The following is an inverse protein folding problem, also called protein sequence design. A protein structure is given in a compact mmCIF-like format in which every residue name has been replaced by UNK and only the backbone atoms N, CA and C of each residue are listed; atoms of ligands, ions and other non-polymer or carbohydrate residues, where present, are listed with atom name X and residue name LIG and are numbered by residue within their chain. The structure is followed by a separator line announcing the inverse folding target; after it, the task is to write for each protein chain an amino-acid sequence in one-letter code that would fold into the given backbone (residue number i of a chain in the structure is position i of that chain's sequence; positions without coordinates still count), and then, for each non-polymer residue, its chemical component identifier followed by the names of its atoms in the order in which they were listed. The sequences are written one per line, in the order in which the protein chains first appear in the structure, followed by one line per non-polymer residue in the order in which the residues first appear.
data_IF_926050429230
#
_entry.id   IF_926050429230
#
_cell.length_a   1.000
_cell.length_b   1.000
_cell.length_c   1.000
_cell.angle_alpha   90.00
_cell.angle_beta   90.00
_cell.angle_gamma   90.00
#
_symmetry.space_group_name_H-M   'P 1'
#
loop_
_entity.id
_entity.type
_entity.pdbx_description
1 polymer ?
#
# COMPACT_ATOMS: atom_id res chain seq x y z
N UNK A 1 21.42 31.68 -1.01
CA UNK A 1 20.29 30.61 -0.97
C UNK A 1 19.50 30.63 -0.39
N UNK A 2 19.54 30.75 0.91
CA UNK A 2 18.69 30.73 1.53
C UNK A 2 17.41 31.98 2.03
N UNK A 3 17.94 32.55 1.91
CA UNK A 3 16.37 33.93 1.34
C UNK A 3 15.81 33.87 0.52
N UNK A 4 16.51 33.26 -0.37
CA UNK A 4 15.21 33.44 -1.57
C UNK A 4 14.43 32.35 -1.00
N UNK A 5 14.12 31.06 -0.54
CA UNK A 5 13.54 30.36 0.22
C UNK A 5 12.63 30.61 1.29
N UNK A 6 12.82 31.43 2.31
CA UNK A 6 11.87 32.41 2.89
C UNK A 6 11.31 33.00 2.25
N UNK A 7 11.79 34.23 2.02
CA UNK A 7 10.91 34.83 0.70
C UNK A 7 9.94 34.15 0.04
N UNK A 8 9.94 32.89 -0.48
CA UNK A 8 9.11 31.89 -1.03
C UNK A 8 7.80 31.71 -0.15
N UNK A 9 8.34 31.47 0.87
CA UNK A 9 7.29 30.64 1.81
C UNK A 9 6.40 31.88 2.26
N UNK A 10 6.76 32.98 2.29
CA UNK A 10 5.63 34.21 2.65
C UNK A 10 4.57 34.56 1.72
N UNK A 11 5.11 34.27 0.76
CA UNK A 11 3.95 34.48 -0.47
C UNK A 11 3.34 33.17 -1.23
N UNK A 12 3.68 31.74 -1.03
CA UNK A 12 3.34 31.01 -0.99
C UNK A 12 2.07 30.55 -0.71
N UNK A 13 1.08 30.07 -1.27
CA UNK A 13 -0.02 29.70 -0.13
C UNK A 13 -0.25 28.37 -0.58
N UNK A 14 0.24 27.09 -1.37
CA UNK A 14 -0.03 25.92 -1.38
C UNK A 14 1.29 25.44 -2.10
N UNK A 15 2.10 24.34 -1.34
CA UNK A 15 3.21 23.71 -1.56
C UNK A 15 3.25 22.20 -1.86
N UNK A 16 3.42 21.37 -2.43
CA UNK A 16 3.56 19.85 -3.00
C UNK A 16 5.15 19.76 -3.54
N UNK A 17 5.54 19.15 -2.98
CA UNK A 17 6.60 18.20 -2.82
C UNK A 17 6.53 16.82 -4.04
N UNK A 18 7.10 16.86 -5.13
CA UNK A 18 6.73 15.69 -5.99
C UNK A 18 8.05 14.73 -5.72
N UNK A 19 7.72 13.59 -6.14
CA UNK A 19 8.91 12.31 -5.52
C UNK A 19 10.07 12.39 -6.15
N UNK A 20 10.37 13.15 -7.27
CA UNK A 20 11.86 13.75 -7.78
C UNK A 20 12.56 14.69 -7.30
N UNK A 21 11.98 15.65 -5.61
CA UNK A 21 12.11 16.36 -5.08
C UNK A 21 12.46 15.87 -4.23
N UNK A 22 11.85 15.45 -3.15
CA UNK A 22 12.02 14.75 -1.77
C UNK A 22 13.51 14.99 -1.50
N UNK A 23 14.33 14.51 -1.92
CA UNK A 23 15.65 14.22 -1.07
C UNK A 23 16.39 15.47 -1.46
N UNK A 24 16.28 16.38 -2.09
CA UNK A 24 16.92 18.06 -1.94
C UNK A 24 16.12 19.01 -1.29
N UNK A 25 14.94 19.16 -0.93
CA UNK A 25 14.28 20.23 0.13
C UNK A 25 13.74 19.75 1.43
N UNK A 26 13.52 18.67 1.35
CA UNK A 26 13.10 18.17 2.78
C UNK A 26 14.03 18.79 3.93
N UNK A 27 15.19 18.05 3.67
CA UNK A 27 16.28 18.58 5.06
C UNK A 27 16.35 20.42 5.36
N UNK A 28 15.76 21.21 3.60
CA UNK A 28 15.73 22.37 4.09
C UNK A 28 14.53 23.24 4.80
N UNK A 29 13.25 22.41 4.82
CA UNK A 29 12.47 22.12 6.14
C UNK A 29 13.12 22.21 7.29
N UNK A 30 13.30 21.55 7.69
CA UNK A 30 14.14 20.72 9.16
C UNK A 30 15.17 21.41 9.74
N UNK A 31 16.28 21.29 8.84
CA UNK A 31 17.62 21.84 9.04
C UNK A 31 17.56 23.87 9.48
N UNK A 32 16.51 24.51 9.68
CA UNK A 32 16.09 25.59 9.87
C UNK A 32 15.30 26.07 11.51
N UNK A 33 15.52 26.98 12.30
CA UNK A 33 14.89 27.08 13.36
C UNK A 33 13.09 27.57 13.39
N UNK A 34 11.99 27.13 14.05
CA UNK A 34 10.96 26.92 14.15
C UNK A 34 10.45 28.79 13.98
N UNK A 35 10.74 29.61 14.02
CA UNK A 35 10.94 31.17 14.55
C UNK A 35 10.89 31.29 12.92
N UNK A 36 11.75 31.23 11.79
CA UNK A 36 12.10 31.75 10.74
C UNK A 36 10.69 31.38 9.97
N UNK A 37 10.12 30.57 10.10
CA UNK A 37 8.70 30.09 9.21
C UNK A 37 7.33 31.07 9.84
N UNK A 38 7.41 31.84 10.88
CA UNK A 38 6.04 31.84 11.35
C UNK A 38 5.49 32.91 11.10
N UNK A 39 6.38 33.86 10.21
CA UNK A 39 4.93 34.74 8.68
C UNK A 39 4.76 34.49 7.38
N UNK A 40 4.87 32.81 7.40
CA UNK A 40 4.77 31.94 6.40
C UNK A 40 3.18 31.84 6.28
N UNK A 41 2.73 32.69 4.54
CA UNK A 41 1.22 32.34 4.37
C UNK A 41 1.03 30.90 3.75
N UNK A 42 1.38 29.86 4.25
CA UNK A 42 1.19 28.82 3.47
C UNK A 42 0.35 27.97 4.27
N UNK A 43 -0.94 27.43 3.49
CA UNK A 43 -2.05 27.05 3.83
C UNK A 43 -2.21 25.94 3.72
N UNK A 44 -1.72 25.26 2.88
CA UNK A 44 -1.88 23.70 2.24
C UNK A 44 -0.43 23.48 1.87
N UNK A 45 -0.26 22.04 3.11
CA UNK A 45 1.43 21.39 2.53
C UNK A 45 1.03 20.12 1.97
N UNK A 46 1.76 19.41 0.95
CA UNK A 46 2.10 18.08 0.60
C UNK A 46 2.92 17.72 0.59
N UNK A 47 3.12 16.79 0.90
CA UNK A 47 4.57 16.49 1.69
C UNK A 47 5.12 14.92 2.00
N UNK A 48 5.67 14.89 1.34
CA UNK A 48 6.19 12.97 1.43
C UNK A 48 7.25 12.82 3.13
N UNK A 49 7.22 11.93 3.39
CA UNK A 49 8.15 12.47 4.64
C UNK A 49 8.74 10.86 4.64
N UNK A 50 9.86 10.45 5.58
CA UNK A 50 10.61 8.83 5.82
C UNK A 50 10.78 8.64 7.11
N UNK A 51 10.67 9.75 7.93
CA UNK A 51 10.39 9.68 9.81
C UNK A 51 9.74 10.38 9.95
N UNK A 52 8.94 9.75 11.38
CA UNK A 52 7.50 9.96 11.61
C UNK A 52 8.12 11.69 12.67
N UNK A 53 9.19 11.55 13.12
CA UNK A 53 9.96 12.84 13.22
C UNK A 53 10.04 13.95 12.54
N UNK A 54 10.18 13.77 11.69
CA UNK A 54 9.85 14.84 10.68
C UNK A 54 8.58 15.67 10.47
N UNK A 55 7.33 14.74 11.00
CA UNK A 55 5.82 15.11 10.54
C UNK A 55 5.78 16.15 12.09
N UNK A 56 6.51 15.66 13.05
CA UNK A 56 7.05 16.55 14.35
C UNK A 56 7.64 17.99 14.02
N UNK A 57 8.41 17.79 13.45
CA UNK A 57 8.73 18.88 12.89
C UNK A 57 7.72 20.18 12.13
N UNK A 58 7.23 19.33 10.99
CA UNK A 58 6.27 20.29 10.57
C UNK A 58 5.27 20.75 10.97
N UNK A 59 4.86 20.06 12.31
CA UNK A 59 3.26 20.04 13.25
C UNK A 59 4.04 21.47 14.34
N UNK A 60 5.32 21.57 14.26
CA UNK A 60 6.03 21.94 15.83
C UNK A 60 5.77 23.58 15.75
N UNK A 61 4.59 24.51 15.19
CA UNK A 61 3.79 25.70 15.14
C UNK A 61 4.67 26.76 14.08
N UNK A 62 5.97 25.88 13.32
CA UNK A 62 6.40 26.85 12.33
C UNK A 62 5.57 27.65 11.31
N UNK A 63 4.24 26.44 10.81
CA UNK A 63 3.83 27.50 9.83
C UNK A 63 2.21 27.63 10.18
N UNK A 64 2.53 28.75 11.29
CA UNK A 64 1.12 29.49 11.40
C UNK A 64 0.01 29.53 11.19
N UNK A 65 -0.02 29.64 9.96
CA UNK A 65 -1.06 29.74 9.02
C UNK A 65 -1.99 28.24 8.18
N UNK A 66 -1.07 27.31 8.65
CA UNK A 66 -1.41 26.29 7.92
C UNK A 66 -2.64 25.21 8.21
N UNK A 67 -3.42 25.29 7.33
CA UNK A 67 -5.07 25.07 7.18
C UNK A 67 -5.14 23.80 6.98
N UNK A 68 -4.46 22.87 6.21
CA UNK A 68 -4.11 21.34 5.75
C UNK A 68 -2.81 20.88 5.28
N UNK A 69 -3.02 19.93 5.98
CA UNK A 69 -1.50 19.29 5.75
C UNK A 69 -1.55 17.47 5.39
N UNK A 70 -1.15 17.35 3.91
CA UNK A 70 -1.03 16.22 3.40
C UNK A 70 -0.08 15.49 3.68
N UNK A 71 0.39 14.15 4.32
CA UNK A 71 1.41 13.39 4.14
C UNK A 71 1.89 12.01 4.09
N UNK A 72 2.56 11.64 3.17
CA UNK A 72 2.69 10.31 2.71
C UNK A 72 4.14 10.00 3.38
N UNK A 73 4.07 9.01 4.35
CA UNK A 73 5.20 8.78 5.21
C UNK A 73 5.23 7.29 4.61
N UNK A 74 6.68 7.58 3.72
CA UNK A 74 7.36 6.52 2.94
C UNK A 74 7.90 5.44 3.48
N UNK A 75 8.94 5.73 4.92
CA UNK A 75 9.65 4.96 5.70
C UNK A 75 8.81 4.70 7.14
N UNK A 76 9.25 4.00 7.57
CA UNK A 76 8.27 3.68 9.34
C UNK A 76 10.24 3.18 10.10
N UNK A 77 11.13 3.85 9.49
CA UNK A 77 11.72 3.68 11.14
C UNK A 77 11.88 4.97 11.86
N UNK A 78 10.48 4.34 13.07
CA UNK A 78 10.39 4.99 13.69
C UNK A 78 11.46 5.40 14.99
N UNK A 79 12.11 6.98 15.15
CA UNK A 79 13.37 6.97 15.78
C UNK A 79 12.59 7.03 17.18
N UNK A 80 13.23 6.63 18.07
CA UNK A 80 12.71 6.12 19.24
C UNK A 80 12.99 7.87 20.44
N UNK A 81 12.76 8.89 19.61
CA UNK A 81 12.82 10.17 20.06
C UNK A 81 11.43 10.20 20.57
N UNK A 82 11.09 10.25 21.79
CA UNK A 82 9.97 10.61 22.54
C UNK A 82 9.49 12.13 22.38
N UNK A 83 8.06 12.08 21.75
CA UNK A 83 7.10 13.34 22.05
C UNK A 83 7.24 14.36 23.28
N UNK A 84 8.36 14.93 23.51
CA UNK A 84 8.28 16.02 24.90
C UNK A 84 7.51 17.35 24.10
N UNK A 85 7.23 17.32 22.89
CA UNK A 85 6.50 18.69 22.94
C UNK A 85 5.12 18.59 22.89
N UNK A 86 4.18 19.06 23.95
CA UNK A 86 3.36 19.20 24.36
C UNK A 86 2.37 20.05 23.45
N UNK A 87 2.60 21.06 22.60
CA UNK A 87 1.62 22.12 22.27
C UNK A 87 1.04 21.88 21.37
N UNK A 88 -0.47 22.27 21.42
CA UNK A 88 -1.26 22.10 20.59
C UNK A 88 -0.99 22.82 19.23
N UNK A 89 -1.94 22.03 18.14
CA UNK A 89 -1.47 22.26 16.64
C UNK A 89 -3.47 23.19 16.52
N UNK A 90 -3.28 24.44 16.81
CA UNK A 90 -4.29 24.80 16.80
C UNK A 90 -4.95 24.98 15.44
N UNK A 91 -4.18 25.58 14.18
CA UNK A 91 -5.00 26.12 13.24
C UNK A 91 -4.98 25.27 11.68
N UNK A 92 -4.65 23.89 12.56
CA UNK A 92 -4.79 22.71 11.16
C UNK A 92 -6.41 21.99 11.22
N UNK A 93 -6.74 22.72 10.33
CA UNK A 93 -8.40 22.10 10.16
C UNK A 93 -8.25 20.81 9.17
N UNK A 94 -7.55 20.32 8.34
CA UNK A 94 -7.88 19.12 7.40
C UNK A 94 -6.07 18.66 7.05
N UNK A 95 -6.53 17.08 7.81
CA UNK A 95 -4.98 16.65 8.07
C UNK A 95 -5.21 15.15 7.15
N UNK A 96 -4.43 14.75 6.77
CA UNK A 96 -4.53 13.63 5.60
C UNK A 96 -2.86 12.89 6.12
N UNK A 97 -2.96 11.39 6.53
CA UNK A 97 -1.93 10.55 6.63
C UNK A 97 -2.43 9.52 5.89
N UNK A 98 -1.13 9.25 5.07
CA UNK A 98 -0.96 8.32 4.02
C UNK A 98 0.24 7.19 5.18
N UNK A 99 0.53 6.24 5.07
CA UNK A 99 1.29 5.48 5.68
C UNK A 99 1.64 4.07 4.75
N UNK A 100 2.36 4.08 3.98
CA UNK A 100 2.07 2.35 3.45
C UNK A 100 2.89 1.21 3.63
N UNK A 101 3.69 1.37 4.75
CA UNK A 101 4.46 0.40 5.94
C UNK A 101 3.66 0.48 7.21
N UNK A 102 3.93 -0.50 8.13
CA UNK A 102 3.07 -0.75 8.85
C UNK A 102 4.05 0.25 10.53
N UNK A 103 2.53 0.50 10.91
CA UNK A 103 2.58 1.07 12.40
C UNK A 103 2.92 0.23 13.25
N UNK A 104 3.71 -0.02 14.24
CA UNK A 104 4.04 -0.89 15.53
C UNK A 104 3.61 0.16 16.63
N UNK A 105 3.70 1.52 16.77
CA UNK A 105 3.39 2.43 17.70
C UNK A 105 2.36 3.31 17.52
N UNK A 106 0.78 2.87 16.84
CA UNK A 106 0.07 3.17 16.71
C UNK A 106 -0.67 3.89 17.80
N UNK A 107 -0.66 3.35 19.52
CA UNK A 107 -1.41 4.27 20.45
C UNK A 107 -0.68 5.41 21.16
N UNK A 108 0.96 4.88 20.93
CA UNK A 108 1.78 5.52 21.58
C UNK A 108 2.49 6.92 20.68
N UNK A 109 2.57 6.91 19.51
CA UNK A 109 3.02 8.10 18.63
C UNK A 109 1.87 8.63 17.91
N UNK A 110 0.78 8.07 16.98
CA UNK A 110 -0.37 8.41 16.14
C UNK A 110 -1.44 9.04 17.50
N UNK A 111 -1.60 8.12 18.02
CA UNK A 111 -3.32 8.94 18.80
C UNK A 111 -2.34 10.30 19.78
N UNK A 112 -1.60 10.35 20.49
CA UNK A 112 -1.26 11.73 21.15
C UNK A 112 -1.13 12.69 20.17
N UNK A 113 -0.43 12.54 18.85
CA UNK A 113 0.11 13.88 17.64
C UNK A 113 -1.71 13.93 17.55
N UNK A 114 -2.29 12.86 17.06
CA UNK A 114 -3.76 13.77 16.53
C UNK A 114 -4.63 14.11 17.71
N UNK A 115 -4.26 14.21 18.83
CA UNK A 115 -5.18 14.72 20.32
C UNK A 115 -4.61 15.82 20.53
N UNK A 116 -3.27 16.44 19.83
CA UNK A 116 -2.88 17.61 19.73
C UNK A 116 -3.92 18.85 18.82
N UNK A 117 -4.22 17.75 17.75
CA UNK A 117 -4.75 18.37 16.18
C UNK A 117 -6.50 18.91 17.14
N UNK A 118 -6.97 19.62 17.97
CA UNK A 118 -7.97 19.58 18.47
C UNK A 118 -8.94 19.75 17.66
N UNK A 119 -8.53 21.13 16.63
CA UNK A 119 -9.60 22.03 15.88
C UNK A 119 -9.56 21.28 14.39
N UNK A 120 -9.47 20.17 14.38
CA UNK A 120 -9.16 19.52 12.94
C UNK A 120 -11.17 18.70 12.61
N UNK A 121 -11.59 19.43 11.72
CA UNK A 121 -12.64 19.38 10.80
C UNK A 121 -12.64 18.22 9.62
N UNK A 122 -11.45 18.00 9.38
CA UNK A 122 -11.39 17.05 8.03
C UNK A 122 -10.22 15.92 8.47
N UNK A 123 -10.45 14.40 8.88
CA UNK A 123 -9.33 13.82 9.25
C UNK A 123 -9.05 12.65 7.95
N UNK A 124 -8.24 12.83 7.37
CA UNK A 124 -8.38 11.25 6.11
C UNK A 124 -6.94 10.27 6.92
N UNK A 125 -6.95 8.80 7.33
CA UNK A 125 -6.35 7.89 7.48
C UNK A 125 -6.05 6.86 6.89
N UNK A 126 -4.74 6.61 6.38
CA UNK A 126 -4.70 5.26 5.30
C UNK A 126 -3.37 4.89 5.99
N UNK A 127 -3.40 3.48 6.77
CA UNK A 127 -2.71 2.74 7.81
C UNK A 127 -2.60 1.79 7.71
N UNK A 128 -1.77 0.85 7.80
CA UNK A 128 -1.43 -0.32 7.79
C UNK A 128 -1.08 -0.42 9.55
N UNK A 129 -1.89 -0.76 10.44
CA UNK A 129 -1.12 -1.01 12.14
C UNK A 129 -1.05 -2.46 12.43
N UNK A 130 -0.08 -2.61 13.59
CA UNK A 130 0.22 -3.75 14.10
C UNK A 130 -0.21 -3.20 15.84
N UNK A 131 -1.44 -4.59 16.10
CA UNK A 131 -1.61 -4.53 17.55
C UNK A 131 -1.71 -5.84 18.14
N UNK A 132 -1.52 -6.07 19.21
CA UNK A 132 -1.14 -7.23 20.10
C UNK A 132 -2.97 -7.72 20.79
N UNK A 133 -3.57 -7.00 20.55
CA UNK A 133 -5.08 -7.27 21.40
C UNK A 133 -5.83 -7.66 20.47
N UNK A 134 -6.79 -6.90 20.04
CA UNK A 134 -7.91 -6.55 19.03
C UNK A 134 -7.48 -5.96 17.76
N UNK A 135 -8.52 -5.98 16.55
CA UNK A 135 -8.26 -5.30 15.53
C UNK A 135 -9.05 -3.53 15.81
N UNK A 136 -8.72 -3.18 15.24
CA UNK A 136 -9.41 -1.70 14.87
C UNK A 136 -10.59 -1.75 14.76
N UNK A 137 -12.04 -1.41 15.21
CA UNK A 137 -13.36 -1.92 14.93
C UNK A 137 -13.96 -0.29 15.47
N UNK A 138 -15.13 0.11 15.74
CA UNK A 138 -16.17 1.47 15.65
C UNK A 138 -15.42 1.81 16.97
N UNK A 139 -15.67 0.83 18.21
CA UNK A 139 -15.52 1.21 19.50
C UNK A 139 -14.25 1.91 19.81
N UNK A 140 -13.05 1.18 19.22
CA UNK A 140 -11.72 1.86 18.88
C UNK A 140 -11.58 3.37 18.48
N UNK A 141 -12.16 3.08 17.11
CA UNK A 141 -12.08 4.81 16.23
C UNK A 141 -12.93 5.84 17.45
N UNK A 142 -14.09 5.53 17.70
CA UNK A 142 -14.99 6.05 18.38
C UNK A 142 -14.14 6.86 19.99
N UNK A 143 -13.07 5.80 20.90
CA UNK A 143 -12.83 5.93 22.03
C UNK A 143 -11.22 6.66 21.80
N UNK A 144 -10.35 6.76 20.65
CA UNK A 144 -9.42 6.82 20.21
C UNK A 144 -9.19 7.81 19.27
N UNK A 145 -10.12 8.64 18.90
CA UNK A 145 -10.34 9.82 17.39
C UNK A 145 -11.67 10.62 17.82
N UNK A 146 -12.67 10.02 17.53
CA UNK A 146 -13.76 10.68 17.17
C UNK A 146 -13.68 11.71 18.67
N UNK A 147 -14.13 11.21 20.18
CA UNK A 147 -14.65 11.31 21.09
C UNK A 147 -13.60 12.37 21.45
N UNK A 148 -12.00 12.33 20.57
CA UNK A 148 -11.35 13.38 20.88
C UNK A 148 -10.97 14.64 20.17
N UNK A 149 -11.55 14.48 19.02
CA UNK A 149 -11.82 15.59 17.81
C UNK A 149 -13.07 16.18 17.86
N UNK A 150 -13.40 17.04 18.49
CA UNK A 150 -14.97 17.45 18.93
C UNK A 150 -15.57 18.29 17.38
N UNK A 151 -14.60 19.01 16.55
CA UNK A 151 -15.16 19.78 15.43
C UNK A 151 -15.01 18.49 14.28
N UNK A 152 -14.24 17.50 14.40
CA UNK A 152 -14.68 16.61 13.59
C UNK A 152 -15.70 16.19 12.37
N UNK A 153 -15.79 16.69 11.54
CA UNK A 153 -16.91 16.76 10.72
C UNK A 153 -17.05 15.74 9.81
N UNK A 154 -15.81 15.53 9.23
CA UNK A 154 -15.24 14.33 8.21
C UNK A 154 -14.38 13.22 8.70
N UNK A 155 -14.64 12.25 8.81
CA UNK A 155 -13.60 11.09 9.00
C UNK A 155 -13.69 9.88 7.71
N UNK A 156 -13.01 10.33 7.08
CA UNK A 156 -12.10 8.54 6.11
C UNK A 156 -11.15 8.00 6.44
N UNK A 157 -11.28 6.94 6.08
CA UNK A 157 -9.82 5.96 6.92
C UNK A 157 -9.87 4.88 6.05
N UNK A 158 -8.81 4.19 5.78
CA UNK A 158 -8.39 2.75 5.47
C UNK A 158 -7.46 2.20 6.09
N UNK A 159 -8.03 1.60 7.10
CA UNK A 159 -7.04 0.94 8.04
C UNK A 159 -7.10 -0.29 8.00
N UNK A 160 -6.07 -0.92 8.00
CA UNK A 160 -5.09 -2.64 7.89
C UNK A 160 -4.99 -2.85 9.20
N UNK A 161 -5.30 -3.74 10.47
CA UNK A 161 -4.60 -3.89 11.58
C UNK A 161 -4.00 -5.61 11.25
N UNK A 162 -3.05 -5.34 11.64
CA UNK A 162 -2.18 -7.20 11.64
C UNK A 162 -2.47 -7.32 12.98
N UNK A 163 -2.49 -8.83 13.57
CA UNK A 163 -2.63 -9.13 14.89
C UNK A 163 -2.13 -10.62 15.03
N UNK A 164 -0.90 -10.91 16.15
CA UNK A 164 -0.76 -12.28 16.27
C UNK A 164 -2.39 -12.84 17.10
N UNK A 165 -2.47 -14.30 16.96
CA UNK A 165 -3.66 -15.35 17.20
C UNK A 165 -3.19 -15.94 18.61
N UNK A 166 -1.99 -15.43 19.19
CA UNK A 166 -2.00 -16.75 20.24
C UNK A 166 -2.70 -16.33 20.85
N UNK A 167 -3.52 -18.12 21.42
CA UNK A 167 -4.50 -18.49 22.35
C UNK A 167 -5.93 -17.57 22.24
N UNK A 168 -5.77 -16.92 21.37
CA UNK A 168 -7.63 -16.24 21.30
C UNK A 168 -8.74 -17.35 20.93
N UNK A 169 -9.66 -17.25 21.52
CA UNK A 169 -10.70 -18.46 22.05
C UNK A 169 -11.56 -17.55 20.95
N UNK A 170 -11.82 -16.10 20.96
CA UNK A 170 -13.03 -15.60 19.85
C UNK A 170 -12.01 -14.77 18.92
N UNK A 171 -12.67 -15.03 17.30
CA UNK A 171 -11.85 -14.30 16.41
C UNK A 171 -12.85 -13.81 15.59
N UNK A 172 -13.07 -12.51 15.88
CA UNK A 172 -14.39 -11.48 15.04
C UNK A 172 -13.89 -11.90 13.37
N UNK A 173 -15.75 -12.52 13.25
CA UNK A 173 -15.45 -12.34 11.61
C UNK A 173 -16.15 -11.27 11.01
N UNK A 174 -15.73 -10.88 9.86
CA UNK A 174 -16.72 -9.95 8.84
C UNK A 174 -17.32 -9.22 9.21
N UNK A 175 -18.61 -10.07 9.35
CA UNK A 175 -19.91 -9.85 9.84
C UNK A 175 -19.68 -8.92 11.63
N UNK A 176 -19.00 -9.44 12.15
CA UNK A 176 -18.65 -8.97 13.76
C UNK A 176 -18.40 -7.42 13.78
N UNK A 177 -16.74 -7.03 12.73
CA UNK A 177 -16.54 -5.57 12.43
C UNK A 177 -17.41 -4.83 11.90
N UNK A 178 -17.90 -5.11 10.96
CA UNK A 178 -19.36 -4.36 10.11
C UNK A 178 -20.02 -4.13 10.91
N UNK A 179 -20.79 -5.42 11.81
CA UNK A 179 -21.86 -4.93 12.66
C UNK A 179 -21.65 -3.59 13.60
N UNK A 180 -19.95 -4.16 14.09
CA UNK A 180 -19.85 -2.37 15.15
C UNK A 180 -19.85 -0.87 14.29
N UNK A 181 -19.86 -1.25 13.23
CA UNK A 181 -19.90 -0.08 11.76
C UNK A 181 -21.48 0.50 11.60
N UNK A 182 -22.49 -0.02 12.03
CA UNK A 182 -23.92 -0.03 11.14
C UNK A 182 -24.93 1.07 11.95
N UNK A 183 -23.97 2.10 13.06
CA UNK A 183 -24.31 3.61 12.67
C UNK A 183 -23.27 4.63 12.52
N UNK A 184 -22.41 4.38 11.86
CA UNK A 184 -21.64 5.25 11.49
C UNK A 184 -21.75 6.06 10.20
N UNK A 185 -22.25 7.52 10.68
CA UNK A 185 -23.35 8.21 9.96
C UNK A 185 -22.52 8.95 8.94
N UNK A 186 -21.18 8.92 8.60
CA UNK A 186 -20.31 9.58 7.50
C UNK A 186 -20.28 8.88 5.76
N UNK A 187 -20.31 7.57 6.11
CA UNK A 187 -19.96 6.54 4.86
C UNK A 187 -20.45 5.11 5.14
N UNK A 188 -20.27 4.72 3.68
CA UNK A 188 -20.69 3.16 3.72
C UNK A 188 -19.21 2.57 4.43
N UNK A 189 -18.93 1.73 5.09
CA UNK A 189 -18.12 1.21 5.79
C UNK A 189 -18.30 -0.51 4.87
N UNK A 190 -16.71 -0.59 4.62
CA UNK A 190 -16.64 -2.40 4.12
C UNK A 190 -15.38 -2.69 4.97
N UNK A 191 -15.45 -3.96 5.33
CA UNK A 191 -14.72 -4.82 6.04
C UNK A 191 -14.21 -5.98 5.34
N UNK A 192 -13.12 -6.86 5.12
CA UNK A 192 -12.58 -7.59 5.66
C UNK A 192 -11.85 -8.03 6.68
N UNK A 193 -11.49 -9.86 6.57
CA UNK A 193 -11.05 -10.31 8.08
C UNK A 193 -10.59 -11.64 7.54
N UNK A 194 -8.92 -11.73 7.71
CA UNK A 194 -8.62 -12.98 6.93
C UNK A 194 -7.43 -13.84 8.68
N UNK A 195 -7.81 -14.92 8.89
CA UNK A 195 -6.93 -15.83 9.65
C UNK A 195 -5.77 -16.46 8.77
N UNK A 196 -4.62 -16.09 8.91
CA UNK A 196 -3.31 -16.93 8.41
C UNK A 196 -2.74 -18.08 9.77
N UNK A 197 -3.50 -19.17 9.50
CA UNK A 197 -3.38 -19.98 10.98
C UNK A 197 -2.21 -20.62 11.51
N UNK A 198 -1.35 -20.69 10.03
CA UNK A 198 -0.07 -21.56 10.32
C UNK A 198 0.94 -20.36 10.97
N UNK A 199 0.60 -19.27 10.04
CA UNK A 199 1.46 -17.46 10.45
C UNK A 199 0.86 -17.65 12.02
N UNK A 200 -0.02 -18.17 12.73
CA UNK A 200 -0.81 -17.69 13.92
C UNK A 200 -1.19 -16.15 13.84
N UNK A 201 -1.47 -15.38 12.73
CA UNK A 201 -1.80 -14.29 12.22
C UNK A 201 -3.18 -13.26 11.55
N UNK A 202 -3.66 -12.41 12.29
CA UNK A 202 -4.98 -12.13 11.71
C UNK A 202 -4.83 -11.18 11.20
N UNK A 203 -5.73 -10.65 10.09
CA UNK A 203 -5.42 -9.46 9.28
C UNK A 203 -6.80 -9.26 9.32
N UNK A 204 -7.31 -7.37 10.13
CA UNK A 204 -8.87 -6.67 9.37
C UNK A 204 -8.37 -5.44 8.94
N UNK A 205 -9.08 -5.26 7.22
CA UNK A 205 -8.85 -4.51 6.56
C UNK A 205 -10.43 -3.50 6.57
N UNK A 206 -10.43 -2.63 7.21
CA UNK A 206 -11.40 -1.73 7.13
C UNK A 206 -11.63 -0.14 7.02
N UNK A 207 -12.54 0.00 5.94
CA UNK A 207 -12.40 1.76 5.32
C UNK A 207 -13.36 1.98 4.92
N UNK A 208 -13.89 3.56 4.59
CA UNK A 208 -14.96 3.91 4.44
C UNK A 208 -15.09 4.36 2.52
N UNK A 209 -15.81 3.61 2.14
CA UNK A 209 -16.18 3.61 0.84
C UNK A 209 -16.51 5.29 0.03
N UNK A 210 -16.30 5.64 -0.94
CA UNK A 210 -14.98 5.19 -2.02
C UNK A 210 -13.29 5.05 -0.77
N UNK A 211 -12.69 4.12 -1.42
CA UNK A 211 -11.10 4.35 -0.71
C UNK A 211 -10.28 5.33 -1.63
N UNK A 212 -9.64 6.07 -1.10
CA UNK A 212 -8.43 6.69 -2.14
C UNK A 212 -7.34 5.90 -1.83
N UNK A 213 -7.22 5.19 -0.94
CA UNK A 213 -5.56 4.49 -1.07
C UNK A 213 -5.10 3.87 -2.21
N UNK A 214 -3.57 4.32 -2.55
CA UNK A 214 -3.13 4.29 -3.65
C UNK A 214 -2.61 2.52 -3.61
N UNK A 215 -3.12 1.94 -2.29
CA UNK A 215 -2.12 1.02 -2.00
C UNK A 215 -3.02 -0.18 -1.58
N UNK A 216 -3.22 -1.60 -1.67
CA UNK A 216 -3.70 -2.31 -1.09
C UNK A 216 -2.74 -3.77 -0.67
N UNK A 217 -2.58 -4.06 0.02
CA UNK A 217 -1.61 -5.25 0.53
C UNK A 217 -2.37 -6.44 1.53
N UNK A 218 -1.65 -7.42 1.12
CA UNK A 218 -2.31 -8.95 1.56
C UNK A 218 -3.08 -9.33 1.04
N UNK A 219 -4.13 -9.10 0.21
CA UNK A 219 -5.26 -9.27 -0.95
C UNK A 219 -5.00 -11.37 -0.39
N UNK A 220 -5.85 -11.54 -0.19
CA UNK A 220 -6.07 -13.14 0.33
C UNK A 220 -7.54 -13.59 -1.00
N UNK A 221 -7.47 -14.81 -0.46
CA UNK A 221 -8.93 -15.95 -1.37
C UNK A 221 -10.23 -15.36 -0.79
N UNK A 222 -10.30 -14.78 0.38
CA UNK A 222 -11.57 -14.05 0.66
C UNK A 222 -11.99 -12.70 0.66
N UNK A 223 -11.21 -12.43 -0.49
CA UNK A 223 -11.43 -10.60 -1.27
C UNK A 223 -12.63 -11.41 -2.03
N UNK A 224 -13.50 -10.00 -2.05
CA UNK A 224 -14.82 -10.28 -2.57
C UNK A 224 -15.41 -9.40 -4.11
N UNK A 225 -13.60 -8.71 -4.54
CA UNK A 225 -13.59 -8.34 -5.48
C UNK A 225 -14.48 -6.65 -4.94
N UNK A 226 -14.66 -6.16 -6.10
CA UNK A 226 -15.04 -4.44 -5.96
C UNK A 226 -14.16 -3.62 -7.01
N UNK A 227 -14.48 -2.18 -7.20
CA UNK A 227 -14.31 -1.33 -8.03
C UNK A 227 -13.14 -0.51 -7.46
N UNK A 228 -11.91 -0.43 -7.52
CA UNK A 228 -10.96 0.34 -6.62
C UNK A 228 -10.34 1.32 -8.03
N UNK A 229 -10.56 2.06 -8.08
CA UNK A 229 -10.27 3.45 -8.87
C UNK A 229 -8.50 3.83 -8.62
N UNK A 230 -8.49 4.27 -7.71
CA UNK A 230 -7.31 4.72 -7.17
C UNK A 230 -6.36 3.72 -6.46
N UNK A 231 -6.56 2.40 -5.66
CA UNK A 231 -5.77 1.11 -6.07
C UNK A 231 -5.02 1.32 -6.97
N UNK A 232 -3.34 1.75 -7.15
CA UNK A 232 -2.08 1.65 -8.04
C UNK A 232 -1.53 0.75 -7.49
N UNK A 233 -1.27 0.34 -6.34
CA UNK A 233 -0.08 -0.81 -5.94
C UNK A 233 -0.66 -2.36 -5.31
N UNK A 234 -0.62 -3.34 -5.72
CA UNK A 234 -1.14 -4.50 -4.94
C UNK A 234 -0.26 -5.56 -4.30
N UNK A 235 -0.18 -6.19 -3.10
CA UNK A 235 0.32 -7.17 -2.97
C UNK A 235 -0.43 -8.22 -2.40
N UNK A 236 -0.70 -9.59 -3.24
CA UNK A 236 -1.23 -10.80 -2.92
C UNK A 236 -0.73 -11.62 -1.99
N UNK A 237 -1.01 -12.07 -0.61
CA UNK A 237 -0.82 -13.02 -0.06
C UNK A 237 -1.45 -14.16 0.63
N UNK A 238 -1.43 -15.38 0.73
CA UNK A 238 -2.27 -16.17 1.22
C UNK A 238 -1.47 -17.43 1.47
N UNK A 239 -2.15 -18.36 2.52
CA UNK A 239 -1.49 -19.22 2.94
C UNK A 239 -2.14 -20.62 1.72
N UNK A 240 -3.22 -20.16 1.35
CA UNK A 240 -3.70 -21.20 0.42
C UNK A 240 -3.18 -20.73 -1.40
N UNK A 241 -3.75 -21.59 -2.23
CA UNK A 241 -3.54 -21.90 -3.55
C UNK A 241 -4.39 -20.51 -4.29
N UNK A 242 -3.84 -19.65 -5.05
CA UNK A 242 -4.87 -19.19 -6.02
C UNK A 242 -4.87 -19.66 -7.17
N UNK A 243 -6.16 -19.38 -7.70
CA UNK A 243 -6.58 -20.30 -9.26
C UNK A 243 -6.74 -19.30 -9.78
N UNK A 244 -7.02 -19.42 -11.12
CA UNK A 244 -7.35 -18.39 -12.53
C UNK A 244 -8.13 -17.58 -12.27
N UNK A 245 -8.92 -18.02 -11.90
CA UNK A 245 -10.43 -17.10 -11.51
C UNK A 245 -10.22 -15.98 -10.61
N UNK A 246 -9.54 -16.16 -9.49
CA UNK A 246 -8.84 -14.89 -8.47
C UNK A 246 -8.04 -14.15 -9.81
N UNK A 247 -7.17 -14.12 -10.51
CA UNK A 247 -6.28 -13.33 -11.16
C UNK A 247 -7.44 -12.32 -11.98
N UNK A 248 -8.47 -13.36 -12.92
CA UNK A 248 -9.39 -12.42 -12.83
C UNK A 248 -10.10 -11.68 -12.52
N UNK A 249 -10.48 -12.08 -11.31
CA UNK A 249 -11.47 -10.66 -10.09
C UNK A 249 -10.56 -9.98 -9.91
N UNK A 250 -8.57 -10.19 -9.73
CA UNK A 250 -7.77 -8.83 -9.36
C UNK A 250 -8.11 -7.77 -10.49
N UNK A 251 -8.00 -8.66 -11.88
CA UNK A 251 -7.75 -7.61 -12.65
C UNK A 251 -9.01 -6.68 -12.94
N UNK A 252 -9.73 -7.19 -12.87
CA UNK A 252 -11.28 -6.66 -12.99
C UNK A 252 -11.31 -5.40 -11.60
N UNK A 253 -10.99 -5.61 -10.17
CA UNK A 253 -11.23 -4.97 -9.28
C UNK A 253 -9.59 -3.38 -9.29
N UNK A 254 -9.18 -3.89 -9.76
CA UNK A 254 -7.65 -3.29 -9.87
C UNK A 254 -7.68 -2.75 -11.44
N UNK A 255 -8.42 -1.76 -11.94
CA UNK A 255 -8.21 -1.59 -13.40
C UNK A 255 -7.17 -0.39 -14.09
N UNK A 256 -6.52 0.02 -12.98
CA UNK A 256 -5.21 1.11 -12.79
C UNK A 256 -4.02 0.37 -12.52
N UNK A 257 -4.18 -0.43 -12.07
CA UNK A 257 -2.91 -1.14 -11.17
C UNK A 257 -1.49 -0.92 -11.53
N UNK A 258 -0.73 -0.48 -11.73
CA UNK A 258 0.48 -0.16 -11.71
C UNK A 258 1.81 -1.61 -11.43
N UNK A 259 1.60 -2.04 -10.27
CA UNK A 259 2.49 -2.79 -9.86
C UNK A 259 1.54 -4.16 -8.74
N UNK A 260 1.84 -4.75 -9.13
CA UNK A 260 1.19 -6.45 -8.31
C UNK A 260 2.78 -7.46 -8.04
N UNK A 261 2.60 -7.15 -6.21
CA UNK A 261 3.49 -8.43 -5.62
C UNK A 261 2.86 -9.26 -5.24
N UNK A 262 3.26 -10.76 -5.19
CA UNK A 262 2.77 -12.28 -5.12
C UNK A 262 3.91 -12.65 -4.30
N UNK A 263 3.24 -13.28 -2.98
CA UNK A 263 3.80 -14.27 -2.29
C UNK A 263 3.34 -15.22 -2.42
N UNK A 264 3.57 -16.37 -2.64
CA UNK A 264 2.61 -18.01 -2.17
C UNK A 264 3.75 -18.87 -2.75
N UNK A 265 4.36 -19.98 -1.82
CA UNK A 265 5.08 -21.11 -2.17
C UNK A 265 4.07 -22.70 -2.28
N UNK A 266 3.06 -22.60 -2.36
CA UNK A 266 2.26 -23.55 -2.30
C UNK A 266 1.69 -23.74 -4.09
N UNK A 267 1.84 -24.90 -4.62
CA UNK A 267 0.71 -25.27 -6.08
C UNK A 267 -0.48 -24.58 -5.97
N UNK A 268 -0.76 -24.77 -7.11
CA UNK A 268 -1.73 -24.47 -7.71
C UNK A 268 -2.70 -25.70 -7.51
N UNK A 269 -3.96 -25.59 -7.07
CA UNK A 269 -4.64 -26.96 -6.75
C UNK A 269 -5.21 -27.49 -7.97
N UNK A 270 -5.82 -26.66 -8.61
CA UNK A 270 -6.24 -26.69 -9.94
C UNK A 270 -5.58 -26.07 -11.02
N UNK A 271 -4.53 -26.90 -11.47
CA UNK A 271 -3.93 -26.68 -12.64
C UNK A 271 -4.61 -26.85 -13.50
N UNK A 272 -5.30 -25.46 -14.48
CA UNK A 272 -5.79 -25.52 -15.77
C UNK A 272 -4.91 -26.42 -16.76
N UNK A 273 -5.12 -27.59 -16.32
CA UNK A 273 -4.63 -29.00 -16.99
C UNK A 273 -4.94 -28.54 -18.50
N UNK A 274 -3.77 -28.63 -19.28
CA UNK A 274 -4.02 -28.16 -20.85
C UNK A 274 -4.88 -29.57 -21.80
N UNK A 275 -5.61 -30.75 -20.71
CA UNK A 275 -5.98 -31.37 -21.09
C UNK A 275 -7.89 -31.68 -21.03
N UNK A 276 -7.84 -30.34 -20.51
CA UNK A 276 -9.48 -30.45 -20.95
C UNK A 276 -10.12 -29.01 -22.29
N UNK A 277 -9.56 -29.94 -23.45
CA UNK A 277 -10.13 -29.54 -24.98
C UNK A 277 -11.85 -29.89 -24.14
N UNK A 278 -12.85 -29.35 -23.48
CA UNK A 278 -13.86 -29.40 -23.73
C UNK A 278 -14.53 -28.19 -23.50
N UNK A 279 -15.64 -27.72 -25.41
CA UNK A 279 -15.21 -26.47 -25.59
C UNK A 279 -16.32 -25.70 -24.87
N UNK A 280 -15.88 -25.21 -23.60
CA UNK A 280 -16.89 -24.71 -22.99
C UNK A 280 -16.57 -23.73 -21.39
N UNK A 281 -15.12 -23.56 -21.47
CA UNK A 281 -13.87 -22.82 -20.42
C UNK A 281 -13.37 -22.24 -21.48
N UNK A 282 -13.65 -21.18 -21.85
CA UNK A 282 -12.86 -19.89 -22.29
C UNK A 282 -12.37 -19.54 -21.27
N UNK A 283 -11.45 -19.42 -20.86
CA UNK A 283 -10.84 -19.33 -19.21
C UNK A 283 -9.91 -17.70 -20.15
N UNK A 284 -10.65 -16.83 -19.42
CA UNK A 284 -10.88 -15.28 -20.30
C UNK A 284 -9.03 -14.68 -20.07
N UNK A 285 -7.98 -14.61 -20.70
CA UNK A 285 -7.22 -14.66 -20.90
C UNK A 285 -6.95 -13.13 -20.21
N UNK A 286 -6.23 -12.92 -18.96
CA UNK A 286 -6.12 -12.25 -18.00
C UNK A 286 -5.45 -10.89 -18.52
N UNK A 287 -5.89 -9.62 -18.41
CA UNK A 287 -5.72 -8.53 -19.07
C UNK A 287 -4.89 -7.07 -17.74
N UNK A 288 -3.85 -7.09 -18.06
CA UNK A 288 -2.81 -5.75 -16.61
C UNK A 288 -2.65 -4.69 -18.03
N UNK A 289 -3.35 -3.86 -18.11
CA UNK A 289 -3.55 -2.88 -19.23
C UNK A 289 -2.44 -1.63 -18.65
N UNK A 290 -2.13 -1.67 -17.29
CA UNK A 290 -1.50 -0.38 -16.80
C UNK A 290 -0.27 -1.15 -15.94
N UNK A 291 -0.17 -2.39 -16.15
CA UNK A 291 0.89 -3.03 -15.26
C UNK A 291 2.28 -2.89 -15.69
N UNK A 292 3.05 -2.32 -14.60
CA UNK A 292 4.30 -1.60 -15.36
C UNK A 292 5.25 -2.55 -14.37
N UNK A 293 5.13 -2.91 -12.95
CA UNK A 293 5.97 -3.54 -11.79
C UNK A 293 5.09 -5.17 -11.77
N UNK A 294 6.03 -5.88 -12.06
CA UNK A 294 5.37 -7.55 -11.93
C UNK A 294 6.58 -8.16 -10.59
N UNK A 295 6.45 -8.32 -9.04
CA UNK A 295 6.84 -9.18 -7.93
C UNK A 295 6.77 -10.05 -8.14
N UNK A 296 7.17 -11.34 -8.44
CA UNK A 296 7.21 -12.62 -8.69
C UNK A 296 8.10 -13.79 -8.12
N UNK A 297 8.88 -13.04 -7.03
CA UNK A 297 10.57 -13.55 -6.43
C UNK A 297 10.04 -14.88 -5.83
N UNK A 298 9.23 -14.01 -4.86
CA UNK A 298 9.07 -15.65 -3.97
C UNK A 298 7.40 -16.21 -3.82
N UNK A 299 7.34 -17.07 -5.45
CA UNK A 299 6.46 -17.45 -5.62
C UNK A 299 6.30 -18.77 -6.07
N UNK A 300 5.09 -19.81 -6.42
CA UNK A 300 5.75 -21.23 -6.93
C UNK A 300 5.99 -21.39 -7.89
N UNK A 301 6.13 -22.18 -8.92
CA UNK A 301 6.54 -21.98 -10.09
C UNK A 301 5.05 -21.98 -11.03
N UNK A 302 3.76 -22.50 -10.19
CA UNK A 302 2.50 -22.41 -11.06
C UNK A 302 2.11 -20.89 -11.47
N UNK A 303 2.33 -19.71 -10.78
CA UNK A 303 2.10 -18.64 -10.75
C UNK A 303 3.09 -18.05 -11.67
N UNK A 304 4.10 -18.38 -11.48
CA UNK A 304 5.29 -17.88 -13.00
C UNK A 304 4.61 -18.41 -13.97
N UNK A 305 3.99 -20.06 -14.26
CA UNK A 305 3.74 -20.01 -15.27
C UNK A 305 1.71 -19.55 -15.57
N UNK A 306 1.31 -18.95 -14.69
CA UNK A 306 -0.25 -18.03 -14.55
C UNK A 306 0.30 -16.29 -15.17
N UNK A 307 1.54 -16.24 -15.26
CA UNK A 307 1.64 -14.99 -15.69
C UNK A 307 2.61 -15.11 -16.97
N UNK A 308 3.52 -15.73 -17.03
CA UNK A 308 3.88 -16.12 -18.55
C UNK A 308 3.45 -16.52 -19.22
N UNK A 309 2.80 -17.30 -19.09
CA UNK A 309 1.82 -18.14 -20.52
C UNK A 309 1.41 -16.75 -21.31
N UNK A 310 1.51 -16.77 -23.00
CA UNK A 310 0.18 -16.14 -23.25
C UNK A 310 -1.36 -16.72 -23.71
N UNK A 311 -1.24 -17.34 -22.88
CA UNK A 311 -2.91 -18.70 -22.75
C UNK A 311 -3.48 -17.84 -21.64
N UNK A 312 -2.86 -17.35 -20.25
CA UNK A 312 -3.38 -17.21 -19.69
C UNK A 312 -3.01 -15.57 -19.24
N UNK A 313 -2.49 -15.06 -19.54
CA UNK A 313 -1.78 -13.50 -18.91
C UNK A 313 -1.65 -12.71 -20.09
N UNK A 314 -2.45 -11.45 -20.35
CA UNK A 314 -1.57 -10.59 -21.43
C UNK A 314 -1.22 -9.22 -20.59
N UNK A 315 0.15 -8.66 -21.25
CA UNK A 315 0.59 -8.16 -20.44
C UNK A 315 1.14 -6.67 -21.65
N UNK A 316 1.45 -5.47 -21.38
CA UNK A 316 1.29 -4.51 -22.00
C UNK A 316 2.80 -4.45 -22.09
N UNK A 317 3.45 -3.79 -23.25
CA UNK A 317 5.00 -3.60 -23.48
C UNK A 317 5.85 -2.79 -22.17
N UNK A 318 6.79 -2.80 -21.72
CA UNK A 318 7.87 -2.45 -20.78
C UNK A 318 7.57 -2.72 -19.16
N UNK A 319 7.41 -4.13 -19.59
CA UNK A 319 7.12 -4.74 -17.70
C UNK A 319 8.72 -4.75 -17.05
N UNK A 320 8.19 -4.06 -16.04
CA UNK A 320 9.83 -4.71 -14.91
C UNK A 320 9.09 -5.74 -13.74
N UNK A 321 9.76 -6.91 -14.09
CA UNK A 321 9.91 -8.16 -13.21
C UNK A 321 11.08 -8.61 -12.83
N UNK A 322 10.71 -9.00 -10.88
CA UNK A 322 11.56 -9.41 -10.26
C UNK A 322 10.88 -11.17 -10.42
N UNK A 323 12.17 -11.70 -10.41
CA UNK A 323 11.70 -13.48 -10.35
C UNK A 323 12.56 -14.42 -9.91
N UNK A 324 12.81 -15.36 -9.20
CA UNK A 324 13.80 -16.08 -9.44
C UNK A 324 14.09 -17.00 -10.52
N UNK A 325 15.60 -16.70 -10.60
CA UNK A 325 16.35 -17.35 -12.00
C UNK A 325 16.09 -19.04 -12.13
N UNK A 326 16.06 -19.80 -11.17
CA UNK A 326 16.07 -21.15 -11.36
C UNK A 326 14.15 -21.25 -11.37
N UNK A 327 13.47 -20.77 -11.16
CA UNK A 327 11.79 -21.23 -11.41
C UNK A 327 11.75 -20.42 -12.51
N UNK A 328 12.35 -19.55 -13.17
CA UNK A 328 11.99 -18.83 -14.36
C UNK A 328 13.06 -20.06 -15.55
N UNK A 329 14.07 -20.93 -14.88
CA UNK A 329 14.80 -21.50 -16.05
C UNK A 329 13.54 -23.07 -16.39
N UNK A 330 13.09 -23.47 -14.96
CA UNK A 330 12.18 -24.59 -15.05
C UNK A 330 10.95 -24.21 -15.95
N UNK A 331 10.49 -22.89 -15.65
CA UNK A 331 9.02 -22.38 -16.69
C UNK A 331 9.09 -22.29 -18.28
N UNK A 332 10.31 -21.84 -18.52
CA UNK A 332 10.61 -21.59 -19.97
C UNK A 332 11.16 -22.55 -20.27
N UNK A 333 11.53 -24.17 -19.82
CA UNK A 333 12.27 -24.76 -19.84
C UNK A 333 13.79 -24.55 -20.67
N UNK A 334 14.38 -24.03 -20.13
CA UNK A 334 15.78 -23.39 -20.33
C UNK A 334 15.26 -22.55 -21.37
N UNK A 335 14.53 -21.64 -21.48
CA UNK A 335 14.32 -20.97 -22.47
C UNK A 335 14.11 -21.12 -23.60
N UNK A 336 13.34 -22.30 -23.95
CA UNK A 336 13.11 -22.95 -25.38
C UNK A 336 11.24 -22.92 -25.05
N UNK A 337 10.96 -22.68 -24.42
CA UNK A 337 9.28 -22.44 -24.37
C UNK A 337 8.32 -21.85 -24.93
N UNK A 338 7.71 -22.24 -26.45
CA UNK A 338 7.13 -20.99 -26.76
C UNK A 338 5.93 -20.09 -26.50
N UNK A 339 5.06 -20.97 -25.65
CA UNK A 339 3.96 -20.07 -25.09
C UNK A 339 4.28 -18.90 -23.73
N UNK A 340 5.71 -19.34 -23.33
CA UNK A 340 5.99 -18.02 -22.36
C UNK A 340 6.92 -17.02 -23.18
N UNK A 341 7.08 -17.29 -24.45
CA UNK A 341 7.92 -16.51 -25.10
C UNK A 341 7.36 -14.81 -25.67
N UNK A 342 5.95 -14.79 -25.77
CA UNK A 342 5.25 -13.25 -26.36
C UNK A 342 5.51 -12.78 -25.02
N UNK A 343 5.09 -13.32 -23.69
CA UNK A 343 4.95 -12.00 -22.24
C UNK A 343 6.37 -11.96 -22.09
N UNK A 344 7.37 -12.80 -22.61
CA UNK A 344 8.61 -12.67 -21.98
C UNK A 344 9.46 -11.43 -23.05
N UNK A 345 9.17 -11.62 -24.61
CA UNK A 345 9.60 -10.39 -25.04
C UNK A 345 9.09 -8.79 -25.07
N UNK A 346 8.04 -8.84 -24.19
CA UNK A 346 7.35 -7.22 -23.37
C UNK A 346 7.94 -6.86 -22.40
N UNK A 347 8.87 -7.90 -21.92
CA UNK A 347 9.43 -7.01 -20.24
C UNK A 347 10.64 -6.56 -20.61
N UNK A 348 11.08 -5.16 -20.27
CA UNK A 348 11.95 -4.56 -20.40
C UNK A 348 13.37 -4.57 -19.41
N UNK A 349 13.00 -5.08 -18.17
CA UNK A 349 13.54 -4.77 -17.41
C UNK A 349 13.15 -6.40 -16.38
N UNK A 350 14.62 -6.93 -15.77
CA UNK A 350 14.42 -8.28 -15.13
C UNK A 350 15.39 -8.44 -13.88
N UNK A 351 15.06 -8.33 -12.90
CA UNK A 351 15.85 -8.73 -11.68
C UNK A 351 15.89 -10.03 -11.31
N UNK A 352 16.54 -10.42 -11.13
CA UNK A 352 17.39 -11.88 -11.02
C UNK A 352 17.80 -12.45 -10.14
N UNK A 353 16.88 -12.81 -8.97
CA UNK A 353 17.41 -13.33 -7.67
C UNK A 353 17.98 -14.95 -7.87
N UNK A 354 19.23 -15.28 -6.98
CA UNK A 354 19.47 -16.55 -6.71
C UNK A 354 20.60 -16.93 -7.59
N UNK A 355 21.27 -16.74 -8.42
CA UNK A 355 22.45 -17.05 -9.07
C UNK A 355 23.12 -15.85 -9.81
N UNK A 356 23.96 -15.92 -10.33
CA UNK A 356 25.51 -14.38 -10.39
C UNK A 356 25.71 -14.96 -11.81
N UNK A 357 25.46 -15.54 -12.38
CA UNK A 357 25.56 -16.31 -13.80
C UNK A 357 24.52 -17.12 -14.59
N UNK A 358 24.10 -16.50 -15.77
CA UNK A 358 22.99 -16.80 -16.51
C UNK A 358 23.09 -17.19 -17.70
N UNK A 359 22.29 -17.88 -18.43
CA UNK A 359 22.47 -18.94 -19.72
C UNK A 359 22.30 -18.10 -20.62
N UNK A 360 23.77 -17.85 -21.79
CA UNK A 360 23.58 -16.96 -22.98
C UNK A 360 21.90 -16.61 -23.63
N UNK A 361 21.73 -18.08 -23.50
CA UNK A 361 19.81 -18.33 -24.21
C UNK A 361 18.97 -17.23 -23.66
N UNK A 362 18.80 -16.90 -22.32
CA UNK A 362 18.18 -15.74 -21.40
C UNK A 362 18.01 -14.30 -22.42
N UNK A 363 19.11 -13.98 -22.98
CA UNK A 363 19.61 -12.66 -23.79
C UNK A 363 18.04 -12.87 -25.18
N UNK A 364 18.31 -14.34 -25.82
CA UNK A 364 17.75 -14.34 -27.31
C UNK A 364 16.42 -14.55 -26.43
N UNK A 365 16.03 -14.93 -25.32
CA UNK A 365 14.45 -15.11 -25.02
C UNK A 365 14.14 -13.79 -24.36
N UNK A 366 14.34 -12.84 -23.71
CA UNK A 366 13.87 -11.77 -23.56
C UNK A 366 14.96 -10.54 -24.67
N UNK A 367 14.50 -10.09 -25.45
CA UNK A 367 15.40 -9.22 -26.57
C UNK A 367 15.29 -8.16 -26.42
N UNK A 368 14.08 -7.52 -25.32
CA UNK A 368 14.27 -6.01 -25.27
C UNK A 368 14.81 -5.98 -23.77
N UNK A 369 14.98 -7.14 -22.80
CA UNK A 369 15.23 -6.44 -21.53
C UNK A 369 16.49 -6.11 -20.99
N UNK A 370 16.68 -5.33 -20.44
CA UNK A 370 18.05 -5.27 -19.52
C UNK A 370 18.23 -6.04 -18.52
N UNK A 371 18.90 -7.02 -18.25
CA UNK A 371 19.05 -8.25 -16.96
C UNK A 371 19.80 -7.83 -15.70
N UNK A 372 19.45 -7.47 -14.84
CA UNK A 372 19.89 -7.02 -13.18
C UNK A 372 20.25 -8.24 -12.58
#
# INVERSE_FOLDING_TARGET
MCNCIFSIFNKLTHLRFSESSYENYVPLLFDFPSRRFSSSSLLVLNIKIQHFSQLLYVLDGRFSQLHTLIVDLINNVLSTDLIENKEKISNLKCFVLSCAWEISRYKDLLLPLIYRMSNIEKLSLYLTIYINDKFIDRNDLKKNIINHLPQLSMFTFDIRSLMFINNQMNLPSKKDIEETFRDFRYTKIISYVDYFLEKKMGQCHVFSYPSEMPYYQNITNNFPGGLYEYVRFISLYDEYPFEHEFFIKISQSFPFMEKLSLINYQSQKHKQSYELINDNYNSTIVKYNYLITLDIEKVHDDYIEEFLFNTKTYFHDNILIYINYKSLERVTHNFTRDVTRINCAKINKIFLFGEKNHSNSLQDYFPCATIY
#
